data_IF_137381680333
#
_entry.id   IF_137381680333
#
_cell.length_a   1.000
_cell.length_b   1.000
_cell.length_c   1.000
_cell.angle_alpha   90.00
_cell.angle_beta   90.00
_cell.angle_gamma   90.00
#
_symmetry.space_group_name_H-M   'P 1'
#
loop_
_entity.id
_entity.type
_entity.pdbx_description
1 polymer ?
#
# COMPACT_ATOMS: atom_id res chain seq x y z
N UNK A 1 -12.22 8.25 -8.22
CA UNK A 1 -12.73 8.74 -6.82
C UNK A 1 -12.28 7.69 -5.56
N UNK A 2 -12.01 8.56 -4.71
CA UNK A 2 -11.07 7.66 -3.38
C UNK A 2 -11.99 7.23 -2.75
N UNK A 3 -12.32 5.94 -2.34
CA UNK A 3 -12.89 5.09 -1.52
C UNK A 3 -13.17 5.42 -0.50
N UNK A 4 -14.10 5.62 0.39
CA UNK A 4 -13.87 6.45 1.96
C UNK A 4 -13.28 5.35 2.57
N UNK A 5 -12.21 5.78 3.45
CA UNK A 5 -11.56 5.25 4.72
C UNK A 5 -12.46 4.75 5.63
N UNK A 6 -12.10 3.22 5.52
CA UNK A 6 -12.95 1.79 5.77
C UNK A 6 -12.32 1.46 7.50
N UNK A 7 -12.86 2.60 8.17
CA UNK A 7 -11.98 2.42 9.70
C UNK A 7 -12.52 0.90 10.26
N UNK A 8 -12.93 0.20 10.05
CA UNK A 8 -13.57 -1.52 10.65
C UNK A 8 -13.14 -2.59 9.31
N UNK A 9 -13.00 -2.11 8.61
CA UNK A 9 -12.66 -3.48 7.27
C UNK A 9 -14.03 -4.53 7.24
N UNK A 10 -14.98 -4.17 7.81
CA UNK A 10 -16.38 -4.41 7.79
C UNK A 10 -16.45 -4.35 5.57
N UNK A 11 -17.06 -5.91 4.90
CA UNK A 11 -17.41 -6.01 3.86
C UNK A 11 -16.77 -6.63 3.13
N UNK A 12 -17.20 -7.30 1.87
CA UNK A 12 -16.32 -8.55 1.44
C UNK A 12 -15.66 -8.07 0.13
N UNK A 13 -14.35 -8.96 -0.34
CA UNK A 13 -13.52 -7.95 -1.38
C UNK A 13 -13.00 -6.62 -0.56
N UNK A 14 -11.88 -6.20 -1.38
CA UNK A 14 -11.24 -5.02 -1.12
C UNK A 14 -12.11 -3.81 -0.66
N UNK A 15 -11.81 -3.91 0.79
CA UNK A 15 -12.63 -2.65 1.92
C UNK A 15 -11.59 -1.36 1.45
N UNK A 16 -10.40 -0.74 1.27
CA UNK A 16 -10.15 0.27 0.53
C UNK A 16 -9.92 0.18 -1.02
N UNK A 17 -9.72 0.96 -1.87
CA UNK A 17 -9.35 0.75 -3.38
C UNK A 17 -8.58 2.18 -3.51
N UNK A 18 -7.06 2.25 -3.81
CA UNK A 18 -6.55 3.47 -4.74
C UNK A 18 -6.61 3.13 -6.23
N UNK A 19 -7.41 4.03 -6.96
CA UNK A 19 -6.78 3.72 -8.59
C UNK A 19 -6.53 4.93 -9.15
N UNK A 20 -5.17 4.39 -9.67
CA UNK A 20 -4.20 5.90 -10.53
C UNK A 20 -4.54 5.66 -11.49
N UNK A 21 -4.60 7.14 -12.18
CA UNK A 21 -4.61 7.30 -13.53
C UNK A 21 -3.27 7.85 -14.15
N UNK A 22 -2.38 7.09 -14.91
CA UNK A 22 -1.30 7.45 -15.07
C UNK A 22 -1.30 8.65 -16.20
N UNK A 23 -1.61 8.54 -17.02
CA UNK A 23 -1.99 9.58 -17.38
C UNK A 23 -2.41 11.20 -17.18
N UNK A 24 -3.03 11.47 -15.98
CA UNK A 24 -2.76 12.47 -14.95
C UNK A 24 -2.20 12.78 -14.09
N UNK A 25 -0.76 11.85 -14.09
CA UNK A 25 0.41 12.22 -12.97
C UNK A 25 1.37 12.99 -14.20
N UNK A 26 1.06 14.32 -13.38
CA UNK A 26 2.27 15.64 -13.95
C UNK A 26 3.59 14.74 -14.29
N UNK A 27 4.06 15.72 -14.62
CA UNK A 27 5.91 15.01 -16.01
C UNK A 27 6.87 15.08 -14.98
N UNK A 28 6.39 15.78 -13.73
CA UNK A 28 7.46 16.42 -12.74
C UNK A 28 7.18 14.98 -11.81
N UNK A 29 6.55 14.63 -11.49
CA UNK A 29 6.60 12.94 -10.75
C UNK A 29 7.20 11.94 -11.60
N UNK A 30 8.33 11.36 -10.36
CA UNK A 30 9.43 9.90 -11.44
C UNK A 30 8.82 8.75 -10.32
N UNK A 31 7.97 8.48 -9.00
CA UNK A 31 7.89 7.69 -8.67
C UNK A 31 6.36 7.81 -7.83
N UNK A 32 5.75 6.81 -7.35
CA UNK A 32 4.80 6.70 -6.63
C UNK A 32 4.92 5.46 -6.01
N UNK A 33 4.86 5.23 -4.58
CA UNK A 33 5.34 4.51 -3.85
C UNK A 33 3.53 3.93 -2.82
N UNK A 34 3.65 2.65 -2.66
CA UNK A 34 2.58 2.68 -2.36
C UNK A 34 2.73 1.31 -0.87
N UNK A 35 2.40 2.32 0.37
CA UNK A 35 2.72 1.73 1.81
C UNK A 35 1.29 1.43 2.51
N UNK A 36 0.92 0.32 2.77
CA UNK A 36 0.03 0.31 3.79
C UNK A 36 0.35 0.26 5.17
N UNK A 37 0.11 0.96 6.44
CA UNK A 37 0.17 1.13 7.69
C UNK A 37 -1.26 0.76 8.35
N UNK A 38 -0.74 0.32 10.06
CA UNK A 38 -1.97 0.63 10.84
C UNK A 38 -1.50 1.47 11.59
N UNK A 39 -2.70 2.13 11.60
CA UNK A 39 -3.43 3.58 12.45
C UNK A 39 -2.70 3.56 13.97
N UNK A 40 -1.44 4.14 14.34
CA UNK A 40 -1.20 3.63 15.33
C UNK A 40 -0.36 2.71 16.25
N UNK A 41 -0.63 1.45 15.18
CA UNK A 41 -0.27 -0.13 15.40
C UNK A 41 0.64 -0.14 16.76
N UNK A 42 1.70 0.35 16.90
CA UNK A 42 2.60 -0.23 17.91
C UNK A 42 2.10 0.60 19.74
N UNK A 43 1.23 1.90 19.17
CA UNK A 43 0.54 2.57 20.74
C UNK A 43 -0.61 1.47 20.89
N UNK A 44 -1.48 1.11 19.97
CA UNK A 44 -2.33 0.13 20.39
C UNK A 44 -2.22 -1.12 20.62
N UNK A 45 -0.88 -1.81 20.25
CA UNK A 45 -0.23 -3.05 20.67
C UNK A 45 -0.97 -3.84 19.25
N UNK A 46 -1.42 -3.74 18.63
CA UNK A 46 -1.96 -4.05 16.89
C UNK A 46 -0.65 -4.39 15.60
N UNK A 47 -0.66 -5.19 14.85
CA UNK A 47 0.22 -6.27 14.30
C UNK A 47 -0.82 -6.36 13.15
N UNK A 48 -0.66 -6.50 11.61
CA UNK A 48 -1.29 -7.20 10.94
C UNK A 48 -1.88 -8.66 11.01
N UNK A 49 -0.68 -9.49 11.94
CA UNK A 49 -1.27 -11.28 12.12
C UNK A 49 -2.51 -10.91 12.99
N UNK A 50 -2.49 -9.70 13.69
CA UNK A 50 -4.00 -9.48 14.40
C UNK A 50 -4.88 -9.21 14.01
N UNK A 51 -5.29 -8.72 12.82
CA UNK A 51 -6.24 -8.75 11.62
C UNK A 51 -6.45 -10.03 10.87
N UNK A 52 -7.70 -10.61 10.75
CA UNK A 52 -8.09 -11.20 10.22
C UNK A 52 -8.56 -11.20 8.51
N UNK A 53 -7.80 -12.15 7.76
CA UNK A 53 -7.86 -12.23 6.39
C UNK A 53 -7.76 -10.51 5.88
N UNK A 54 -6.54 -10.31 6.33
CA UNK A 54 -6.02 -8.92 5.63
C UNK A 54 -4.93 -9.03 4.75
N UNK A 55 -5.40 -8.43 3.33
CA UNK A 55 -4.43 -8.61 2.20
C UNK A 55 -4.48 -7.62 1.54
N UNK A 56 -3.44 -7.29 0.68
CA UNK A 56 -3.57 -6.38 -0.37
C UNK A 56 -2.79 -6.54 -1.36
N UNK A 57 -3.54 -5.87 -2.42
CA UNK A 57 -3.35 -6.74 -3.66
C UNK A 57 -3.01 -5.22 -5.21
N UNK A 58 -2.46 -5.54 -6.40
CA UNK A 58 -2.14 -4.54 -7.28
C UNK A 58 -2.97 -5.13 -8.22
N UNK A 59 -3.87 -4.67 -9.32
CA UNK A 59 -4.27 -5.20 -10.28
C UNK A 59 -4.28 -3.99 -11.57
N UNK A 60 -3.72 -4.99 -12.53
CA UNK A 60 -4.07 -3.97 -13.65
C UNK A 60 -5.90 -3.83 -14.20
N UNK A 61 -5.84 -2.53 -14.08
CA UNK A 61 -7.33 -2.04 -14.78
C UNK A 61 -7.59 -2.90 -16.41
N UNK A 62 -6.99 -2.63 -17.17
CA UNK A 62 -7.06 -2.96 -18.45
C UNK A 62 -7.49 -4.42 -18.88
N UNK A 63 -6.91 -5.12 -18.01
CA UNK A 63 -7.26 -6.68 -18.35
C UNK A 63 -7.74 -7.24 -16.69
N UNK A 64 -8.21 -6.61 -15.82
CA UNK A 64 -8.74 -6.93 -14.03
C UNK A 64 -7.34 -8.23 -13.72
N UNK A 65 -6.23 -7.79 -14.46
CA UNK A 65 -5.01 -9.17 -14.11
C UNK A 65 -4.20 -8.88 -12.84
N UNK A 66 -4.49 -9.59 -11.51
CA UNK A 66 -3.79 -9.40 -10.50
C UNK A 66 -2.43 -9.35 -10.69
N UNK A 67 -1.59 -8.57 -10.54
CA UNK A 67 -0.02 -8.62 -10.78
C UNK A 67 0.58 -8.85 -9.21
N UNK A 68 0.24 -8.17 -8.50
CA UNK A 68 0.59 -9.15 -6.94
C UNK A 68 -0.69 -9.32 -6.08
N UNK A 69 -0.64 -10.47 -4.97
CA UNK A 69 -0.96 -10.24 -3.73
C UNK A 69 -0.18 -10.78 -2.31
N UNK A 70 -0.54 -9.90 -1.58
CA UNK A 70 0.21 -10.40 -0.38
C UNK A 70 -1.13 -10.51 0.79
N UNK A 71 -0.58 -12.12 1.67
CA UNK A 71 -1.47 -12.46 3.13
C UNK A 71 -0.30 -11.31 4.21
N UNK A 72 -0.99 -10.27 4.52
CA UNK A 72 -0.43 -9.62 6.13
C UNK A 72 -0.52 -10.05 7.01
N UNK A 73 -1.68 -11.08 7.16
CA UNK A 73 -1.92 -11.92 8.17
C UNK A 73 -1.07 -13.21 8.59
N UNK A 74 -0.68 -13.56 7.21
CA UNK A 74 0.64 -14.19 7.56
C UNK A 74 1.49 -14.21 7.32
N UNK A 75 2.33 -13.12 6.08
CA UNK A 75 3.64 -12.85 5.84
C UNK A 75 3.89 -11.90 6.58
N UNK A 76 3.52 -11.12 6.83
CA UNK A 76 3.79 -9.84 7.92
C UNK A 76 3.23 -9.53 9.15
N UNK A 77 2.69 -11.03 9.90
CA UNK A 77 2.18 -11.04 11.16
C UNK A 77 2.52 -10.44 12.21
N UNK A 78 3.97 -9.45 12.23
CA UNK A 78 4.41 -9.06 13.47
C UNK A 78 4.70 -7.72 12.97
N UNK A 79 4.31 -7.13 12.03
CA UNK A 79 4.69 -5.88 11.29
C UNK A 79 3.50 -5.01 11.32
N UNK A 80 3.37 -3.39 11.26
CA UNK A 80 2.40 -2.69 11.53
C UNK A 80 2.61 -1.80 10.10
N UNK A 81 3.52 -2.23 9.30
CA UNK A 81 3.45 -1.09 8.08
C UNK A 81 4.38 -2.03 7.16
N UNK A 82 3.78 -2.17 5.62
CA UNK A 82 4.51 -2.38 4.40
C UNK A 82 4.22 -2.17 3.60
N UNK A 83 5.37 -1.73 3.02
CA UNK A 83 5.96 -1.24 1.08
C UNK A 83 5.16 -1.78 0.47
N UNK A 84 4.37 -2.08 -0.41
CA UNK A 84 3.58 -2.98 -0.88
C UNK A 84 4.55 -2.65 -2.52
N UNK A 85 4.36 -1.64 -2.88
CA UNK A 85 4.82 -1.60 -4.62
C UNK A 85 5.21 -0.15 -4.50
N UNK A 86 6.05 0.31 -5.61
CA UNK A 86 6.41 1.23 -6.47
C UNK A 86 6.17 1.34 -8.03
N UNK A 87 5.74 2.65 -8.28
CA UNK A 87 5.22 2.82 -10.14
C UNK A 87 6.67 3.50 -9.90
N UNK A 88 7.28 3.77 -10.93
CA UNK A 88 8.56 4.22 -11.40
C UNK A 88 8.71 5.05 -12.80
N UNK A 89 9.17 5.79 -13.13
CA UNK A 89 9.19 5.94 -14.29
C UNK A 89 11.35 5.86 -14.89
N UNK A 90 10.90 5.03 -15.94
CA UNK A 90 12.17 4.58 -16.43
C UNK A 90 12.18 5.26 -17.98
N UNK A 91 13.25 6.16 -18.30
CA UNK A 91 13.15 6.75 -19.67
C UNK A 91 11.70 7.24 -20.40
N UNK A 92 10.83 7.90 -19.56
CA UNK A 92 9.55 8.33 -19.26
C UNK A 92 8.38 7.67 -19.40
N UNK A 93 9.00 5.98 -19.26
CA UNK A 93 7.65 5.16 -19.19
C UNK A 93 7.69 4.68 -17.68
N UNK A 94 5.72 4.33 -17.65
CA UNK A 94 6.58 3.95 -15.99
C UNK A 94 6.37 2.78 -16.25
N UNK A 95 7.04 1.58 -15.06
CA UNK A 95 7.37 0.71 -14.67
C UNK A 95 6.76 0.15 -13.15
N UNK A 96 6.32 -1.16 -12.95
CA UNK A 96 5.74 -1.50 -11.75
C UNK A 96 6.77 -2.18 -11.34
N UNK A 97 7.23 -1.88 -10.08
CA UNK A 97 7.92 -3.48 -9.33
C UNK A 97 7.38 -3.23 -7.68
N UNK A 98 7.03 -5.07 -7.85
CA UNK A 98 6.73 -5.64 -6.60
C UNK A 98 7.50 -5.15 -5.52
N UNK A 99 7.53 -4.61 -4.12
CA UNK A 99 8.21 -4.60 -2.72
C UNK A 99 8.24 -5.70 -2.03
N UNK A 100 7.21 -5.38 -0.99
CA UNK A 100 7.12 -6.62 -0.15
C UNK A 100 7.74 -6.21 1.36
N UNK A 101 8.07 -5.19 1.47
CA UNK A 101 9.11 -4.87 2.81
C UNK A 101 8.16 -4.40 3.88
N UNK A 102 8.42 -5.25 4.89
CA UNK A 102 7.65 -5.42 6.03
C UNK A 102 8.14 -4.48 7.83
N UNK A 103 7.72 -3.41 8.13
CA UNK A 103 8.37 -2.79 9.70
C UNK A 103 7.47 -2.20 10.21
N UNK A 104 8.15 -2.23 11.02
CA UNK A 104 7.33 -0.94 12.51
C UNK A 104 7.34 -0.23 12.35
N UNK A 105 7.43 0.83 11.34
CA UNK A 105 7.69 2.07 11.12
C UNK A 105 6.21 2.84 11.50
N UNK A 106 6.02 4.10 11.98
CA UNK A 106 5.14 4.78 12.23
C UNK A 106 4.83 5.38 10.91
N UNK A 107 3.83 6.00 10.48
CA UNK A 107 3.82 7.25 9.42
C UNK A 107 4.81 7.92 9.33
N UNK A 108 4.69 8.77 10.32
CA UNK A 108 5.99 10.19 11.03
C UNK A 108 7.02 10.01 10.36
N UNK A 109 7.46 8.34 10.91
CA UNK A 109 8.52 7.61 10.28
C UNK A 109 8.51 7.79 8.89
N UNK A 110 7.91 7.45 8.16
CA UNK A 110 7.57 6.83 6.63
C UNK A 110 7.59 8.05 5.89
N UNK A 111 7.02 8.91 6.41
CA UNK A 111 7.42 10.34 5.32
C UNK A 111 8.38 10.89 5.77
N UNK A 112 8.92 10.81 6.82
CA UNK A 112 10.34 11.59 6.77
C UNK A 112 10.86 11.16 6.27
N UNK A 113 11.25 9.92 6.15
CA UNK A 113 12.13 9.37 4.57
C UNK A 113 11.91 9.63 3.71
N UNK A 114 11.28 9.94 3.00
CA UNK A 114 10.49 10.97 1.78
C UNK A 114 10.85 12.45 1.94
N UNK A 115 11.18 12.71 3.11
CA UNK A 115 11.17 14.55 3.21
C UNK A 115 10.66 15.22 3.43
N UNK A 116 9.04 14.55 3.84
CA UNK A 116 7.85 15.42 4.30
C UNK A 116 7.85 15.64 5.60
N UNK A 117 7.73 16.68 5.93
CA UNK A 117 7.28 17.21 7.63
C UNK A 117 6.42 17.61 7.58
#
# INVERSE_FOLDING_TARGET
MYKKDNLTGAGEGDDEVINVDLSKVGDGIEKIVFIAIIFKGEERKQNFGQIMNAYIRVVDQGDNKELIRYDLSEDYSIETSVEIAELYKKNGVWKFKAVGGGTKKTLETIVSEYGIK
#
